data_IF_815946892307
#
_entry.id   IF_815946892307
#
_cell.length_a   1.000
_cell.length_b   1.000
_cell.length_c   1.000
_cell.angle_alpha   90.00
_cell.angle_beta   90.00
_cell.angle_gamma   90.00
#
_symmetry.space_group_name_H-M   'P 1'
#
loop_
_entity.id
_entity.type
_entity.pdbx_description
1 polymer ?
#
# COMPACT_ATOMS: atom_id res chain seq x y z
N UNK A 1 -15.96 2.91 -23.70
CA UNK A 1 -15.28 1.81 -25.10
C UNK A 1 -15.62 0.50 -24.80
N UNK A 2 -16.11 -0.46 -25.80
CA UNK A 2 -15.91 -2.10 -25.21
C UNK A 2 -14.48 -1.97 -25.83
N UNK A 3 -14.07 -3.07 -25.16
CA UNK A 3 -13.26 -4.11 -25.97
C UNK A 3 -13.41 -4.61 -26.53
N UNK A 4 -12.76 -4.51 -27.93
CA UNK A 4 -12.87 -6.05 -29.00
C UNK A 4 -11.98 -7.30 -28.13
N UNK A 5 -12.72 -8.34 -28.85
CA UNK A 5 -12.26 -9.84 -28.07
C UNK A 5 -12.14 -9.82 -26.89
N UNK A 6 -13.72 -9.79 -25.95
CA UNK A 6 -13.94 -9.26 -24.67
C UNK A 6 -14.02 -10.59 -24.40
N UNK A 7 -14.55 -12.27 -25.00
CA UNK A 7 -14.30 -13.39 -24.80
C UNK A 7 -13.26 -13.90 -24.80
N UNK A 8 -12.32 -13.60 -25.37
CA UNK A 8 -10.72 -13.89 -26.04
C UNK A 8 -10.30 -13.68 -23.78
N UNK A 9 -10.32 -12.55 -23.99
CA UNK A 9 -9.66 -11.84 -22.91
C UNK A 9 -10.44 -12.42 -20.99
N UNK A 10 -11.44 -12.59 -21.44
CA UNK A 10 -12.14 -13.34 -20.36
C UNK A 10 -11.94 -14.58 -20.09
N UNK A 11 -11.45 -15.54 -20.95
CA UNK A 11 -11.28 -17.07 -21.23
C UNK A 11 -9.58 -17.32 -20.35
N UNK A 12 -8.90 -16.10 -21.02
CA UNK A 12 -7.16 -16.02 -20.32
C UNK A 12 -7.07 -16.39 -19.44
N UNK A 13 -5.94 -17.35 -19.37
CA UNK A 13 -5.98 -17.64 -17.71
C UNK A 13 -5.53 -16.54 -16.67
N UNK A 14 -4.91 -15.31 -16.99
CA UNK A 14 -4.14 -14.41 -16.20
C UNK A 14 -5.23 -13.47 -16.18
N UNK A 15 -6.92 -13.43 -16.67
CA UNK A 15 -7.93 -13.31 -16.13
C UNK A 15 -8.40 -13.53 -14.90
N UNK A 16 -8.56 -14.66 -14.94
CA UNK A 16 -8.71 -16.00 -13.74
C UNK A 16 -8.11 -15.89 -12.47
N UNK A 17 -6.91 -15.26 -12.52
CA UNK A 17 -6.26 -15.14 -11.14
C UNK A 17 -6.39 -13.74 -10.37
N UNK A 18 -7.44 -13.76 -9.84
CA UNK A 18 -8.21 -12.39 -9.15
C UNK A 18 -7.55 -12.05 -8.28
N UNK A 19 -6.52 -13.25 -7.68
CA UNK A 19 -5.62 -13.07 -6.46
C UNK A 19 -4.52 -12.14 -5.98
N UNK A 20 -4.29 -11.27 -7.56
CA UNK A 20 -3.28 -10.23 -7.45
C UNK A 20 -3.74 -8.98 -8.60
N UNK A 21 -5.04 -8.87 -8.94
CA UNK A 21 -5.15 -7.50 -9.03
C UNK A 21 -4.85 -6.02 -8.58
N UNK A 22 -3.52 -5.77 -8.90
CA UNK A 22 -2.97 -4.56 -8.26
C UNK A 22 -3.79 -3.27 -8.07
N UNK A 23 -4.68 -2.64 -9.20
CA UNK A 23 -5.22 -1.71 -9.17
C UNK A 23 -7.01 -1.87 -9.28
N UNK A 24 -7.56 -1.41 -8.27
CA UNK A 24 -9.09 -1.36 -8.48
C UNK A 24 -9.73 0.27 -8.35
N UNK A 25 -10.49 0.12 -9.19
CA UNK A 25 -11.56 1.57 -9.03
C UNK A 25 -12.90 1.33 -8.26
N UNK A 26 -13.15 2.41 -7.56
CA UNK A 26 -14.48 2.22 -6.49
C UNK A 26 -15.19 3.22 -6.17
N UNK A 27 -16.19 3.05 -5.90
CA UNK A 27 -17.02 4.21 -5.85
C UNK A 27 -17.66 4.17 -5.08
N UNK A 28 -17.95 5.37 -3.81
CA UNK A 28 -18.21 5.34 -2.66
C UNK A 28 -19.30 6.20 -2.70
N UNK A 29 -20.44 6.22 -1.94
CA UNK A 29 -21.67 6.93 -1.78
C UNK A 29 -21.41 7.87 -0.08
N UNK A 30 -21.84 8.86 -0.24
CA UNK A 30 -21.68 9.21 1.16
C UNK A 30 -22.89 9.02 2.04
N UNK A 31 -21.91 8.44 3.46
CA UNK A 31 -22.95 7.38 4.20
C UNK A 31 -22.70 5.70 4.25
N UNK A 32 -22.00 5.46 3.18
CA UNK A 32 -22.03 4.09 2.98
C UNK A 32 -21.94 3.75 4.38
N UNK A 33 -21.68 2.19 4.58
CA UNK A 33 -20.82 1.78 5.96
C UNK A 33 -19.58 2.04 6.29
N UNK A 34 -19.25 2.09 6.87
CA UNK A 34 -17.65 2.85 6.95
C UNK A 34 -16.74 1.44 6.75
N UNK A 35 -15.61 1.27 6.11
CA UNK A 35 -14.66 0.45 4.96
C UNK A 35 -13.91 0.01 6.12
N UNK A 36 -13.86 -1.58 6.41
CA UNK A 36 -12.42 -1.80 7.27
C UNK A 36 -11.33 -2.19 6.44
N UNK A 37 -10.82 -1.71 6.43
CA UNK A 37 -9.54 -2.12 5.19
C UNK A 37 -8.15 -2.78 6.16
N UNK A 38 -8.34 -4.19 6.11
CA UNK A 38 -7.56 -4.94 7.05
C UNK A 38 -7.19 -6.02 5.67
N UNK A 39 -5.72 -5.55 4.86
CA UNK A 39 -5.05 -5.99 4.43
C UNK A 39 -3.75 -6.56 4.50
N UNK A 40 -3.39 -7.76 3.54
CA UNK A 40 -1.82 -8.35 4.19
C UNK A 40 -1.10 -7.95 2.73
N UNK A 41 -1.43 -6.67 2.42
CA UNK A 41 -0.45 -5.64 0.98
C UNK A 41 -0.63 -4.87 1.35
N UNK A 42 0.74 -3.35 1.18
CA UNK A 42 0.26 -2.18 1.39
C UNK A 42 -0.74 -1.24 0.32
N UNK A 43 -1.63 -0.70 0.44
CA UNK A 43 -2.02 0.13 -0.24
C UNK A 43 -2.34 1.35 -0.56
N UNK A 44 -1.77 1.93 -1.71
CA UNK A 44 -2.61 3.38 -1.86
C UNK A 44 -3.44 3.87 -2.21
N UNK A 45 -4.12 4.86 -1.80
CA UNK A 45 -5.38 5.04 -1.88
C UNK A 45 -5.44 6.25 -2.31
N UNK A 46 -5.39 6.98 -3.88
CA UNK A 46 -5.73 7.98 -4.89
C UNK A 46 -7.51 8.16 -4.64
N UNK A 47 -7.37 9.45 -3.96
CA UNK A 47 -8.61 9.77 -4.15
C UNK A 47 -9.16 11.16 -5.57
N UNK A 48 -9.81 10.24 -6.31
CA UNK A 48 -9.91 11.36 -7.52
C UNK A 48 -11.24 12.26 -7.48
N UNK A 49 -12.00 12.15 -6.70
CA UNK A 49 -12.92 13.17 -6.08
C UNK A 49 -13.50 12.50 -4.69
N UNK A 50 -14.47 13.80 -4.60
CA UNK A 50 -15.20 13.79 -2.59
C UNK A 50 -14.17 13.81 -1.81
N UNK A 51 -14.80 13.42 -0.43
CA UNK A 51 -13.51 13.22 0.61
C UNK A 51 -13.79 12.33 1.33
N UNK A 52 -12.90 11.57 2.16
CA UNK A 52 -13.22 10.14 3.35
C UNK A 52 -12.66 10.83 4.62
N UNK A 53 -12.20 10.05 5.68
CA UNK A 53 -11.70 10.34 7.02
C UNK A 53 -11.36 8.85 7.30
N UNK A 54 -10.35 8.86 7.52
CA UNK A 54 -9.08 7.76 7.84
C UNK A 54 -8.72 7.74 9.61
N UNK A 55 -9.18 6.30 10.17
CA UNK A 55 -8.32 5.82 11.16
C UNK A 55 -8.07 4.85 11.08
N UNK A 56 -6.70 5.14 11.50
CA UNK A 56 -5.63 3.90 11.57
C UNK A 56 -4.76 3.94 12.44
N UNK A 57 -4.77 3.03 13.11
CA UNK A 57 -4.03 2.75 14.72
C UNK A 57 -3.86 4.06 15.53
N UNK A 58 -3.02 4.88 15.61
CA UNK A 58 -3.37 6.19 16.90
C UNK A 58 -3.23 7.03 15.87
N UNK A 59 -3.94 7.38 14.33
CA UNK A 59 -3.94 8.27 13.73
C UNK A 59 -5.12 8.20 13.52
N UNK A 60 -6.17 9.38 14.66
CA UNK A 60 -7.65 9.53 14.29
C UNK A 60 -8.33 10.39 13.63
N UNK A 61 -9.20 9.97 13.02
CA UNK A 61 -9.90 11.27 12.20
C UNK A 61 -9.35 11.50 10.94
N UNK A 62 -8.58 11.19 10.43
CA UNK A 62 -7.47 12.19 8.89
C UNK A 62 -8.34 12.41 8.31
N UNK A 63 -8.83 13.48 7.70
CA UNK A 63 -9.43 13.87 6.41
C UNK A 63 -8.47 13.99 5.26
N UNK A 64 -9.00 13.50 4.06
CA UNK A 64 -8.44 13.47 3.05
C UNK A 64 -9.37 13.51 1.85
N UNK A 65 -9.15 14.37 1.15
CA UNK A 65 -9.66 15.03 -0.29
C UNK A 65 -9.25 15.11 -1.64
N UNK A 66 -10.18 15.53 -2.64
CA UNK A 66 -9.92 14.89 -3.99
C UNK A 66 -7.83 15.53 -4.09
N UNK A 67 -7.45 14.86 -5.27
CA UNK A 67 -5.87 15.32 -5.22
C UNK A 67 -4.94 14.86 -4.29
N UNK A 68 -5.26 13.84 -3.35
CA UNK A 68 -4.37 13.52 -2.23
C UNK A 68 -4.32 11.63 -2.47
N UNK A 69 -3.17 11.16 -1.98
CA UNK A 69 -2.77 9.68 -1.78
C UNK A 69 -2.47 9.50 -0.75
N UNK A 70 -3.37 8.60 -0.30
CA UNK A 70 -2.51 8.33 0.90
C UNK A 70 -2.46 6.44 1.01
N UNK A 71 -1.05 6.18 2.14
CA UNK A 71 -0.95 4.74 2.45
C UNK A 71 -1.05 4.12 3.34
N UNK A 72 -1.77 3.02 3.41
CA UNK A 72 -2.42 2.23 4.23
C UNK A 72 -1.34 0.81 3.63
N UNK A 73 -0.23 0.66 4.60
CA UNK A 73 0.54 -0.17 5.40
C UNK A 73 -0.05 -1.30 5.50
N UNK A 74 0.63 -2.45 5.30
CA UNK A 74 0.00 -3.87 5.19
C UNK A 74 0.24 -4.21 6.86
N UNK A 75 -0.56 -5.36 6.80
CA UNK A 75 -1.00 -5.62 8.80
C UNK A 75 -1.28 -4.33 9.51
N UNK A 76 -2.02 -3.51 8.87
CA UNK A 76 -2.85 -2.36 9.79
C UNK A 76 -4.53 -2.24 9.84
N UNK A 77 -4.91 -2.15 10.34
CA UNK A 77 -6.49 -2.45 10.58
C UNK A 77 -6.87 -0.56 10.37
N UNK A 78 -7.63 -0.85 9.50
CA UNK A 78 -7.84 0.98 9.05
C UNK A 78 -9.64 1.11 9.14
N UNK A 79 -9.87 2.24 9.44
CA UNK A 79 -11.35 2.14 8.80
C UNK A 79 -11.62 3.92 8.10
N UNK A 80 -12.20 3.63 7.12
CA UNK A 80 -12.69 4.46 6.21
C UNK A 80 -13.64 4.84 6.36
N UNK A 81 -14.44 6.08 6.60
CA UNK A 81 -15.66 6.94 6.65
C UNK A 81 -15.91 7.93 5.40
N UNK A 82 -16.69 7.60 4.98
CA UNK A 82 -16.86 8.15 3.34
C UNK A 82 -17.65 9.84 4.18
N UNK A 83 -17.27 11.04 3.74
CA UNK A 83 -17.76 12.08 4.10
C UNK A 83 -18.11 13.06 2.85
N UNK A 84 -18.10 12.41 1.49
CA UNK A 84 -18.92 12.94 0.49
C UNK A 84 -18.64 11.63 -0.50
N UNK A 85 -19.40 11.75 -1.78
CA UNK A 85 -19.49 11.16 -2.87
C UNK A 85 -17.91 10.50 -3.33
N UNK A 86 -17.78 9.70 -2.90
CA UNK A 86 -16.36 9.36 -3.38
C UNK A 86 -15.42 8.31 -4.77
N UNK A 87 -14.75 8.69 -5.25
CA UNK A 87 -13.91 8.10 -6.23
C UNK A 87 -12.48 7.82 -6.00
N UNK A 88 -12.37 6.73 -6.11
CA UNK A 88 -10.92 6.22 -5.06
C UNK A 88 -10.04 5.07 -6.29
N UNK A 89 -9.02 5.78 -7.16
CA UNK A 89 -8.21 4.51 -7.70
C UNK A 89 -7.20 3.37 -6.40
N UNK A 90 -7.10 2.30 -6.00
CA UNK A 90 -6.84 1.72 -5.02
C UNK A 90 -5.28 0.93 -5.88
N UNK A 91 -3.97 1.30 -5.48
CA UNK A 91 -3.03 0.13 -5.90
C UNK A 91 -2.51 -0.35 -4.60
N UNK A 92 -3.00 -1.84 -5.18
CA UNK A 92 -2.30 -2.62 -3.66
C UNK A 92 -0.68 -3.53 -4.39
N UNK A 93 0.08 -3.36 -3.12
CA UNK A 93 1.73 -4.19 -3.81
C UNK A 93 2.00 -4.68 -2.51
N UNK A 94 3.40 -5.24 -3.18
CA UNK A 94 4.20 -5.75 -2.04
C UNK A 94 5.86 -4.92 -2.01
N UNK A 95 6.21 -5.05 -0.59
CA UNK A 95 7.41 -4.23 -0.63
C UNK A 95 8.29 -4.61 -1.35
N UNK A 96 8.53 -5.43 -2.35
CA UNK A 96 9.75 -5.89 -3.37
C UNK A 96 9.68 -4.79 -4.56
N UNK A 97 9.25 -4.10 -4.27
CA UNK A 97 8.75 -3.15 -5.78
C UNK A 97 10.36 -2.40 -5.81
N UNK A 98 11.01 -2.99 -7.21
CA UNK A 98 12.34 -2.04 -7.55
C UNK A 98 11.62 -1.06 -8.71
N UNK A 99 12.04 0.29 -8.39
CA UNK A 99 11.89 1.28 -9.07
C UNK A 99 12.78 1.35 -10.23
N UNK A 100 13.91 0.82 -9.83
CA UNK A 100 14.81 0.75 -11.21
C UNK A 100 16.01 0.33 -10.60
N UNK A 101 17.56 -0.34 -10.82
CA UNK A 101 18.31 -1.48 -10.57
C UNK A 101 19.12 -0.39 -9.45
N UNK A 102 18.95 1.11 -9.42
CA UNK A 102 19.72 2.24 -8.67
C UNK A 102 18.30 2.61 -7.44
N UNK A 103 17.66 2.37 -7.54
CA UNK A 103 16.60 3.23 -6.46
C UNK A 103 15.27 2.28 -5.85
N UNK A 104 15.67 1.98 -4.82
CA UNK A 104 14.81 0.57 -4.37
C UNK A 104 14.06 1.47 -2.93
N UNK A 105 13.00 1.02 -2.21
CA UNK A 105 12.48 1.93 -1.01
C UNK A 105 13.99 1.74 0.30
N UNK A 106 14.97 1.11 0.34
CA UNK A 106 15.98 0.86 0.95
C UNK A 106 16.69 2.27 1.08
N UNK A 107 16.89 2.47 -0.02
CA UNK A 107 17.56 4.18 -0.76
C UNK A 107 16.65 5.28 -0.07
N UNK A 108 15.56 5.27 0.49
CA UNK A 108 15.07 6.07 0.83
C UNK A 108 14.91 6.59 1.81
N UNK A 109 15.15 5.26 3.07
CA UNK A 109 16.02 6.00 4.12
C UNK A 109 16.40 6.93 4.77
N UNK A 110 17.69 6.76 3.61
CA UNK A 110 18.90 7.73 4.10
C UNK A 110 18.35 9.76 3.98
N UNK A 111 16.99 9.63 3.37
CA UNK A 111 16.56 10.60 3.10
C UNK A 111 15.51 11.38 3.82
N UNK A 112 15.13 10.53 5.34
CA UNK A 112 14.50 10.86 6.21
C UNK A 112 15.54 11.85 7.06
N UNK A 113 14.92 12.75 7.73
CA UNK A 113 15.66 13.87 8.72
C UNK A 113 15.62 13.03 9.77
N UNK A 114 16.71 13.54 10.34
CA UNK A 114 16.80 12.90 11.92
C UNK A 114 15.88 13.43 12.80
N UNK A 115 14.87 14.47 12.88
CA UNK A 115 14.17 14.38 14.01
C UNK A 115 12.69 13.95 12.75
N UNK A 116 12.60 13.67 12.18
CA UNK A 116 11.45 13.34 11.55
C UNK A 116 10.39 12.13 12.54
N UNK A 117 9.18 12.77 12.42
CA UNK A 117 8.27 12.58 13.14
C UNK A 117 7.10 11.94 12.10
N UNK A 118 6.49 10.86 11.89
CA UNK A 118 5.38 10.48 11.36
C UNK A 118 4.34 10.72 11.44
N UNK A 119 3.42 11.14 10.68
CA UNK A 119 2.19 12.13 11.08
C UNK A 119 0.88 11.83 10.24
N UNK A 120 1.10 10.20 9.66
CA UNK A 120 0.35 9.60 8.47
C UNK A 120 0.17 10.88 7.40
N UNK A 121 1.69 10.93 6.44
CA UNK A 121 1.52 12.20 5.28
C UNK A 121 1.19 11.47 4.57
N UNK A 122 0.69 12.57 3.56
CA UNK A 122 0.13 12.28 2.36
C UNK A 122 1.10 13.19 1.56
N UNK A 123 0.69 12.72 -0.09
CA UNK A 123 1.14 13.33 -0.99
C UNK A 123 -0.04 14.19 -1.66
N UNK A 124 0.35 15.39 -2.47
CA UNK A 124 -0.53 15.83 -3.88
C UNK A 124 -0.07 15.25 -4.50
N UNK A 125 -1.42 14.48 -5.73
CA UNK A 125 -1.61 13.78 -7.07
C UNK A 125 -1.00 14.59 -8.16
N UNK A 126 0.03 14.83 -8.15
CA UNK A 126 0.86 15.82 -9.28
C UNK A 126 -0.07 15.54 -10.98
N UNK A 127 0.13 16.42 -11.50
CA UNK A 127 -0.81 16.54 -12.96
C UNK A 127 -0.27 15.07 -13.70
N UNK A 128 0.64 14.67 -13.77
CA UNK A 128 1.15 13.38 -14.90
C UNK A 128 0.91 11.78 -13.77
N UNK A 129 0.31 12.21 -12.91
CA UNK A 129 -0.12 10.83 -11.75
C UNK A 129 -1.40 11.23 -11.96
N UNK A 130 -1.98 12.04 -12.06
CA UNK A 130 -3.78 12.46 -12.35
C UNK A 130 -3.90 11.63 -13.81
N UNK A 131 -3.39 12.45 -14.40
CA UNK A 131 -3.38 11.74 -15.96
C UNK A 131 -3.06 10.37 -16.04
N UNK A 132 -2.31 9.88 -15.69
CA UNK A 132 -2.19 8.08 -15.45
C UNK A 132 -3.31 7.61 -15.20
N UNK A 133 -3.89 8.29 -13.74
CA UNK A 133 -4.59 7.42 -13.01
C UNK A 133 -6.38 7.67 -13.67
N UNK A 134 -6.55 8.43 -14.42
CA UNK A 134 -7.81 8.56 -15.22
C UNK A 134 -7.81 7.36 -16.25
N UNK A 135 -6.13 7.48 -16.77
CA UNK A 135 -6.17 6.50 -18.46
C UNK A 135 -6.06 5.34 -17.58
N UNK A 136 -5.79 5.03 -16.44
CA UNK A 136 -6.14 3.90 -15.51
C UNK A 136 -7.52 3.17 -15.36
N UNK A 137 -8.44 4.32 -14.95
CA UNK A 137 -9.07 4.00 -14.26
C UNK A 137 -10.36 3.68 -15.72
N UNK A 138 -10.06 4.52 -16.43
CA UNK A 138 -11.21 4.11 -17.85
C UNK A 138 -10.69 2.51 -18.62
N UNK A 139 -9.26 2.59 -18.59
CA UNK A 139 -8.99 0.80 -18.95
C UNK A 139 -9.54 -0.06 -18.25
N UNK A 140 -9.64 0.06 -16.70
CA UNK A 140 -10.22 -1.08 -15.71
C UNK A 140 -11.57 -1.03 -15.84
N UNK A 141 -12.67 0.33 -15.70
CA UNK A 141 -13.70 0.57 -16.46
C UNK A 141 -14.34 -0.13 -18.09
N UNK A 142 -13.68 -0.42 -18.68
CA UNK A 142 -13.52 -1.12 -19.93
C UNK A 142 -13.60 -2.39 -19.76
N UNK A 143 -12.64 -3.14 -18.38
CA UNK A 143 -12.36 -4.37 -18.34
C UNK A 143 -11.33 -4.74 -18.46
N UNK A 144 -10.13 -4.04 -19.05
CA UNK A 144 -8.74 -4.36 -19.07
C UNK A 144 -8.19 -4.92 -17.85
N UNK A 145 -8.33 -6.13 -16.93
CA UNK A 145 -7.88 -6.65 -16.00
C UNK A 145 -7.19 -7.45 -15.49
N UNK A 146 -6.14 -8.01 -16.81
CA UNK A 146 -5.45 -8.91 -17.10
C UNK A 146 -4.02 -8.57 -15.70
N UNK A 147 -3.36 -9.49 -15.38
CA UNK A 147 -2.41 -9.43 -14.52
C UNK A 147 -1.27 -8.80 -15.37
N UNK A 148 -0.90 -8.99 -16.25
CA UNK A 148 0.10 -8.39 -16.86
C UNK A 148 0.00 -6.89 -17.05
N UNK A 149 -1.38 -6.35 -17.47
CA UNK A 149 -1.43 -5.11 -17.40
C UNK A 149 -1.70 -4.13 -15.60
N UNK A 150 -1.96 -5.03 -15.11
CA UNK A 150 -1.74 -4.51 -13.60
C UNK A 150 -0.21 -4.09 -12.83
N UNK A 151 0.54 -5.34 -13.63
CA UNK A 151 2.02 -5.60 -13.23
C UNK A 151 2.94 -4.40 -14.16
N UNK A 152 2.53 -4.08 -14.95
CA UNK A 152 2.80 -2.78 -16.19
C UNK A 152 2.98 -1.25 -15.60
N UNK A 153 1.60 -1.04 -14.87
CA UNK A 153 0.56 -0.27 -15.24
C UNK A 153 1.76 0.30 -12.98
N UNK A 154 1.96 -1.00 -12.31
CA UNK A 154 2.29 -0.68 -11.06
C UNK A 154 3.60 -0.33 -11.29
N UNK A 155 4.64 -0.63 -12.10
CA UNK A 155 5.88 -0.52 -12.56
C UNK A 155 5.66 0.91 -13.09
N UNK A 156 5.33 1.48 -13.69
CA UNK A 156 4.90 2.87 -14.66
C UNK A 156 4.17 3.58 -12.76
N UNK A 157 3.74 3.59 -12.65
CA UNK A 157 3.36 4.50 -11.23
C UNK A 157 4.60 4.43 -10.67
N UNK A 158 5.12 3.51 -10.16
CA UNK A 158 6.63 3.78 -8.80
C UNK A 158 7.65 4.33 -10.24
N UNK A 159 7.83 4.39 -11.35
CA UNK A 159 8.71 5.59 -12.19
C UNK A 159 8.00 7.19 -12.16
N UNK A 160 6.64 7.11 -12.08
CA UNK A 160 6.35 8.45 -11.98
C UNK A 160 6.23 8.94 -10.78
N UNK A 161 6.64 8.68 -9.51
CA UNK A 161 6.10 8.83 -8.50
C UNK A 161 8.16 9.16 -7.79
N UNK A 162 9.22 8.47 -8.48
CA UNK A 162 10.58 8.66 -8.64
C UNK A 162 10.79 9.95 -9.62
N UNK A 163 9.96 10.05 -10.22
CA UNK A 163 10.40 10.95 -11.39
C UNK A 163 9.28 12.36 -10.64
N UNK A 164 8.29 12.66 -10.05
CA UNK A 164 7.80 13.60 -9.90
C UNK A 164 7.52 14.03 -8.84
N UNK A 165 8.45 13.38 -7.84
CA UNK A 165 8.34 13.56 -6.35
C UNK A 165 9.82 13.43 -6.01
N UNK A 166 10.25 14.25 -4.57
CA UNK A 166 11.29 14.59 -4.00
C UNK A 166 11.81 13.28 -3.28
N UNK A 167 12.66 12.88 -3.26
CA UNK A 167 13.62 11.61 -2.66
C UNK A 167 12.92 11.95 -0.78
N UNK A 168 12.86 13.06 -0.38
CA UNK A 168 12.79 13.25 0.91
C UNK A 168 10.61 13.66 1.23
N UNK A 169 10.01 13.94 0.03
CA UNK A 169 8.65 13.98 0.24
C UNK A 169 8.51 11.99 -0.07
N UNK A 170 8.84 11.29 -0.66
CA UNK A 170 8.86 9.92 -0.96
C UNK A 170 8.80 9.46 0.15
N UNK A 171 10.18 9.78 1.04
CA UNK A 171 10.75 9.53 2.27
C UNK A 171 10.08 9.28 3.23
N UNK A 172 8.93 10.28 3.06
CA UNK A 172 8.66 10.67 4.40
C UNK A 172 7.39 10.30 3.99
N UNK A 173 6.61 10.00 3.42
CA UNK A 173 5.27 8.98 2.70
C UNK A 173 5.64 7.74 2.85
N UNK A 174 6.51 7.30 2.40
CA UNK A 174 7.12 6.16 2.74
C UNK A 174 7.27 5.29 3.94
N UNK A 175 7.64 6.31 4.76
CA UNK A 175 8.24 6.35 6.15
C UNK A 175 7.57 5.04 6.85
N UNK A 176 6.06 4.32 6.80
CA UNK A 176 5.95 2.93 7.44
C UNK A 176 6.21 1.83 6.90
N UNK A 177 6.65 2.32 5.70
CA UNK A 177 7.22 0.59 5.14
C UNK A 177 8.76 0.68 5.17
N UNK A 178 9.95 2.03 5.52
CA UNK A 178 10.95 2.01 5.29
C UNK A 178 12.06 1.59 6.81
N UNK A 179 10.95 1.13 8.01
CA UNK A 179 11.52 1.06 9.41
C UNK A 179 11.95 -0.95 9.42
N UNK A 180 12.77 -1.11 10.43
CA UNK A 180 13.35 -2.46 10.98
C UNK A 180 12.23 -3.17 11.62
N UNK A 181 11.75 -1.88 11.88
CA UNK A 181 10.32 -2.89 12.37
C UNK A 181 9.10 -3.59 11.85
N UNK A 182 8.67 -2.77 10.60
CA UNK A 182 7.94 -3.25 9.59
C UNK A 182 9.12 -4.61 9.12
N UNK A 183 9.85 -4.64 8.76
CA UNK A 183 10.50 -5.61 8.24
C UNK A 183 10.26 -6.89 9.20
N UNK A 184 10.63 -6.79 10.58
CA UNK A 184 10.39 -7.56 11.78
C UNK A 184 8.68 -8.03 12.24
N UNK A 185 7.97 -7.27 11.53
CA UNK A 185 6.73 -7.38 12.04
C UNK A 185 5.90 -8.51 10.71
N UNK A 186 6.25 -8.05 9.43
CA UNK A 186 6.00 -8.64 8.57
C UNK A 186 6.95 -10.28 8.83
N UNK A 187 8.41 -10.38 8.92
CA UNK A 187 8.89 -11.79 9.04
C UNK A 187 7.72 -12.44 10.00
N UNK A 188 7.67 -11.61 10.90
CA UNK A 188 6.28 -12.52 12.13
C UNK A 188 5.30 -12.59 11.72
N UNK A 189 4.50 -11.68 10.65
CA UNK A 189 3.12 -12.87 10.54
C UNK A 189 3.45 -12.99 9.27
N UNK A 190 3.84 -13.59 8.43
CA UNK A 190 4.38 -14.40 7.89
C UNK A 190 4.94 -15.94 7.72
N UNK A 191 5.55 -15.56 8.84
CA UNK A 191 6.07 -17.35 9.58
C UNK A 191 5.73 -17.83 10.88
N UNK A 192 4.74 -17.38 11.13
CA UNK A 192 4.00 -17.53 12.71
C UNK A 192 3.69 -18.49 13.03
N UNK A 193 2.71 -19.25 11.65
CA UNK A 193 2.24 -20.41 11.65
C UNK A 193 3.03 -21.29 11.03
N UNK A 194 4.49 -21.30 10.60
CA UNK A 194 4.77 -22.02 10.20
C UNK A 194 6.40 -22.85 10.93
N UNK A 195 6.46 -21.69 12.11
CA UNK A 195 7.41 -21.65 13.00
C UNK A 195 6.81 -22.07 14.22
N UNK A 196 7.71 -23.46 14.78
CA UNK A 196 7.09 -24.33 15.67
C UNK A 196 7.29 -23.77 17.80
N UNK A 197 8.77 -23.27 17.67
CA UNK A 197 8.97 -22.42 18.67
C UNK A 197 9.65 -21.10 18.69
N UNK A 198 9.72 -20.08 19.55
CA UNK A 198 10.24 -18.97 19.90
C UNK A 198 11.97 -19.07 19.56
N UNK A 199 12.39 -20.11 19.88
CA UNK A 199 14.38 -19.93 19.78
C UNK A 199 14.56 -20.23 17.96
N UNK A 200 13.61 -21.12 17.18
CA UNK A 200 13.70 -20.99 15.86
C UNK A 200 12.86 -19.80 15.49
N UNK A 201 12.42 -19.34 15.97
CA UNK A 201 11.81 -18.15 15.03
C UNK A 201 12.83 -16.73 15.66
N UNK A 202 13.18 -16.63 16.55
CA UNK A 202 14.78 -15.81 16.90
C UNK A 202 15.74 -16.48 15.93
N UNK A 203 15.87 -17.42 15.44
CA UNK A 203 17.18 -17.89 14.69
C UNK A 203 16.74 -17.64 13.36
N UNK A 204 15.76 -17.62 12.68
CA UNK A 204 14.79 -17.39 11.45
C UNK A 204 15.17 -15.74 11.35
N UNK A 205 14.92 -15.01 12.57
CA UNK A 205 15.06 -13.64 12.38
C UNK A 205 15.99 -13.15 12.40
N UNK A 206 17.41 -14.16 12.58
CA UNK A 206 19.28 -13.51 12.69
C UNK A 206 19.47 -12.89 14.21
N UNK A 207 18.48 -12.81 15.17
CA UNK A 207 18.06 -12.78 16.85
C UNK A 207 18.75 -13.47 18.00
N UNK A 208 19.05 -12.59 18.57
CA UNK A 208 18.96 -13.93 19.77
C UNK A 208 17.59 -14.24 20.16
N UNK A 209 16.96 -14.34 21.00
CA UNK A 209 15.93 -15.05 21.95
C UNK A 209 15.45 -13.91 23.18
N UNK A 210 16.40 -13.51 23.27
CA UNK A 210 16.14 -12.44 24.11
C UNK A 210 15.85 -11.06 23.64
N UNK A 211 16.76 -10.68 22.38
CA UNK A 211 16.43 -9.60 21.61
C UNK A 211 15.38 -9.82 20.49
N UNK A 212 14.93 -11.10 19.88
CA UNK A 212 13.73 -11.09 19.43
C UNK A 212 12.68 -11.15 20.35
N UNK A 213 12.73 -11.10 21.87
CA UNK A 213 11.62 -11.05 22.42
C UNK A 213 11.28 -9.70 22.94
N UNK A 214 12.42 -8.99 23.16
CA UNK A 214 12.35 -7.71 23.45
C UNK A 214 11.63 -6.99 22.06
N UNK A 215 12.22 -6.97 20.85
CA UNK A 215 12.06 -6.48 19.56
C UNK A 215 9.82 -7.22 19.10
N UNK A 216 9.68 -7.91 19.58
CA UNK A 216 8.46 -8.99 19.39
C UNK A 216 7.76 -7.64 20.49
N UNK A 217 7.88 -7.03 21.56
CA UNK A 217 6.94 -6.71 22.76
C UNK A 217 7.17 -5.19 22.34
N UNK A 218 8.41 -5.19 21.68
CA UNK A 218 8.19 -3.13 21.07
C UNK A 218 6.94 -3.17 20.05
N UNK A 219 7.11 -3.76 18.96
CA UNK A 219 6.16 -3.91 17.84
C UNK A 219 5.05 -4.37 17.99
N UNK A 220 4.51 -5.36 18.82
CA UNK A 220 3.52 -6.05 19.11
C UNK A 220 2.67 -5.28 20.43
N UNK A 221 3.50 -4.93 21.02
CA UNK A 221 2.59 -4.10 22.73
C UNK A 221 2.44 -5.39 23.85
N UNK A 222 2.79 -6.80 23.20
CA UNK A 222 2.86 -7.76 24.21
C UNK A 222 3.86 -8.66 23.98
N UNK A 223 4.09 -9.47 24.76
CA UNK A 223 5.17 -10.21 24.78
C UNK A 223 5.11 -11.71 24.25
N UNK A 224 6.10 -12.15 23.27
CA UNK A 224 5.80 -13.45 22.75
C UNK A 224 5.68 -14.16 23.64
N UNK A 225 5.00 -15.23 23.10
CA UNK A 225 4.88 -16.62 23.73
C UNK A 225 4.69 -18.25 22.87
#
# INVERSE_FOLDING_TARGET
MSLFYKEEHLTCYNYKLSASANFAVTNFKKNDAPQVINIDRSVLFFILSGKVSVTCNQYKNREHQQGEVALIPRNHCCYVRIIEDTTVVSCSFLLNIDFCNHFSFRNLSNFIPDNFVYDFTILPIRKRVSEFLNLLAHCLEDGIECMHFHELMEKELFIFFRAYYSKEELASFFYPLLGKDLDFKDFVMSNYLLIKDLSEFASQANMSLPTFKRHFRETFGQPAH
#
